data_IF_687621070561
#
_entry.id   IF_687621070561
#
_cell.length_a   1.000
_cell.length_b   1.000
_cell.length_c   1.000
_cell.angle_alpha   90.00
_cell.angle_beta   90.00
_cell.angle_gamma   90.00
#
_symmetry.space_group_name_H-M   'P 1'
#
loop_
_entity.id
_entity.type
_entity.pdbx_description
1 polymer ?
#
# COMPACT_ATOMS: atom_id res chain seq x y z
N UNK A 1 1.65 -22.82 7.55
CA UNK A 1 2.60 -21.95 8.35
C UNK A 1 3.74 -22.83 7.94
N UNK A 2 4.51 -21.76 6.76
CA UNK A 2 5.27 -21.68 6.10
C UNK A 2 6.79 -22.14 6.91
N UNK A 3 7.32 -23.29 7.26
CA UNK A 3 8.36 -24.09 8.28
C UNK A 3 9.95 -22.76 8.47
N UNK A 4 9.93 -21.71 8.13
CA UNK A 4 10.95 -20.72 8.05
C UNK A 4 10.28 -19.52 8.69
N UNK A 5 9.71 -19.35 9.00
CA UNK A 5 8.54 -18.29 9.90
C UNK A 5 8.98 -18.39 11.44
N UNK A 6 9.32 -17.37 11.56
CA UNK A 6 9.84 -17.08 13.17
C UNK A 6 9.45 -16.04 13.69
N UNK A 7 8.12 -16.39 14.38
CA UNK A 7 7.34 -15.63 15.29
C UNK A 7 7.78 -14.85 16.71
N UNK A 8 7.59 -13.66 16.78
CA UNK A 8 7.84 -13.71 18.17
C UNK A 8 7.09 -12.73 19.02
N UNK A 9 6.06 -12.55 20.23
CA UNK A 9 5.04 -12.40 20.75
C UNK A 9 5.61 -11.37 22.02
N UNK A 10 5.06 -9.93 21.84
CA UNK A 10 5.29 -9.36 22.62
C UNK A 10 3.53 -8.54 23.66
N UNK A 11 3.55 -8.36 24.32
CA UNK A 11 2.11 -7.59 25.19
C UNK A 11 2.97 -6.36 25.73
N UNK A 12 2.31 -5.72 25.02
CA UNK A 12 2.73 -4.05 25.32
C UNK A 12 1.64 -3.08 24.93
N UNK A 13 2.04 -1.70 25.92
CA UNK A 13 1.21 -0.44 24.69
C UNK A 13 1.84 0.13 24.02
N UNK A 14 1.81 0.16 22.60
CA UNK A 14 2.54 1.00 21.64
C UNK A 14 2.54 2.45 21.55
N UNK A 15 1.57 2.79 22.46
CA UNK A 15 1.50 4.07 22.81
C UNK A 15 2.68 4.44 23.49
N UNK A 16 2.99 3.38 24.35
CA UNK A 16 4.71 4.15 25.06
C UNK A 16 5.84 3.79 23.92
N UNK A 17 6.44 5.27 24.31
CA UNK A 17 7.58 5.53 23.24
C UNK A 17 9.14 4.55 23.80
N UNK A 18 8.70 4.17 25.38
CA UNK A 18 10.10 3.14 25.79
C UNK A 18 9.80 1.77 25.35
N UNK A 19 8.93 1.27 25.07
CA UNK A 19 8.39 0.22 24.79
C UNK A 19 8.83 -0.11 22.98
N UNK A 20 8.24 0.52 22.29
CA UNK A 20 8.71 1.40 21.02
C UNK A 20 10.56 1.36 21.22
N UNK A 21 10.90 1.69 21.56
CA UNK A 21 12.32 1.81 21.55
C UNK A 21 13.00 0.30 21.75
N UNK A 22 12.49 -0.38 22.81
CA UNK A 22 13.16 -1.50 23.20
C UNK A 22 12.73 -2.61 21.86
N UNK A 23 11.78 -2.47 21.00
CA UNK A 23 12.07 -3.61 19.87
C UNK A 23 12.98 -3.12 18.93
N UNK A 24 13.78 -2.10 19.14
CA UNK A 24 14.31 -1.95 17.83
C UNK A 24 13.97 -1.42 16.42
N UNK A 25 13.03 -0.61 16.41
CA UNK A 25 12.21 -0.67 15.37
C UNK A 25 12.75 -0.50 14.10
N UNK A 26 14.07 0.29 13.85
CA UNK A 26 14.94 0.62 12.93
C UNK A 26 15.49 -0.55 12.60
N UNK A 27 16.03 -1.52 12.86
CA UNK A 27 16.35 -2.97 12.25
C UNK A 27 15.40 -3.76 11.49
N UNK A 28 14.03 -3.10 11.25
CA UNK A 28 13.03 -4.14 10.46
C UNK A 28 13.08 -3.78 9.00
N UNK A 29 12.39 -4.21 8.39
CA UNK A 29 12.15 -3.76 6.43
C UNK A 29 10.87 -3.57 6.70
N UNK A 30 9.72 -3.70 7.47
CA UNK A 30 8.56 -2.84 7.21
C UNK A 30 7.90 -3.23 9.07
N UNK A 31 7.04 -2.43 8.87
CA UNK A 31 5.99 -2.09 10.07
C UNK A 31 4.58 -1.94 9.94
N UNK A 32 3.58 -2.91 10.51
CA UNK A 32 2.31 -2.55 10.41
C UNK A 32 2.09 -2.49 11.32
N UNK A 33 1.05 -1.08 11.53
CA UNK A 33 0.51 -0.85 12.76
C UNK A 33 -1.28 -1.20 12.55
N UNK A 34 -2.17 -1.77 12.93
CA UNK A 34 -3.48 -2.23 13.37
C UNK A 34 -4.09 -0.90 14.40
N UNK A 35 -5.77 -1.04 13.82
CA UNK A 35 -6.27 -0.02 14.51
C UNK A 35 -7.19 -1.44 15.83
N UNK A 36 -6.90 -0.83 17.09
CA UNK A 36 -7.45 -2.01 17.69
C UNK A 36 -8.77 -1.48 18.30
N UNK A 37 -9.94 -2.02 17.52
CA UNK A 37 -11.31 -2.02 17.78
C UNK A 37 -11.62 -2.99 18.05
N UNK A 38 -11.65 -3.90 18.77
CA UNK A 38 -11.98 -4.74 19.53
C UNK A 38 -11.92 -4.18 21.19
N UNK A 39 -11.74 -3.17 21.65
CA UNK A 39 -11.57 -2.99 22.85
C UNK A 39 -11.77 -1.18 23.04
N UNK A 40 -11.46 -0.25 21.91
CA UNK A 40 -11.89 0.92 22.00
C UNK A 40 -12.88 1.13 21.01
N UNK A 41 -12.92 2.49 20.90
CA UNK A 41 -14.32 2.93 19.96
C UNK A 41 -13.34 3.84 19.12
N UNK A 42 -13.99 4.23 17.58
CA UNK A 42 -13.47 4.52 16.36
C UNK A 42 -12.31 5.44 16.96
N UNK A 43 -12.59 6.51 17.98
CA UNK A 43 -11.79 7.64 17.75
C UNK A 43 -10.69 7.59 18.69
N UNK A 44 -10.70 6.64 19.64
CA UNK A 44 -9.63 6.08 20.94
C UNK A 44 -8.58 5.07 20.30
N UNK A 45 -8.88 4.46 18.97
CA UNK A 45 -8.51 3.18 17.97
C UNK A 45 -7.67 3.97 17.45
N UNK A 46 -7.86 5.32 16.77
CA UNK A 46 -7.35 5.54 15.63
C UNK A 46 -6.28 7.21 16.63
N UNK A 47 -6.89 7.24 17.52
CA UNK A 47 -5.77 8.56 18.38
C UNK A 47 -4.43 7.16 18.97
N UNK A 48 -4.94 6.53 19.33
CA UNK A 48 -3.66 5.26 19.77
C UNK A 48 -2.67 5.04 18.56
N UNK A 49 -3.74 4.41 17.01
CA UNK A 49 -2.92 4.27 16.28
C UNK A 49 -1.88 5.17 15.63
N UNK A 50 -2.15 6.64 15.66
CA UNK A 50 -1.41 8.60 15.41
C UNK A 50 -0.47 8.50 17.00
N UNK A 51 -0.84 8.24 17.85
CA UNK A 51 0.94 8.71 18.74
C UNK A 51 1.61 7.17 18.73
N UNK A 52 1.12 6.05 18.07
CA UNK A 52 1.72 4.93 17.49
C UNK A 52 2.97 5.44 16.69
N UNK A 53 2.42 6.28 15.44
CA UNK A 53 3.11 6.70 14.37
C UNK A 53 4.09 7.98 14.28
N UNK A 54 3.81 8.44 15.52
CA UNK A 54 4.55 9.72 16.01
C UNK A 54 5.49 9.22 16.59
N UNK A 55 5.34 8.22 17.58
CA UNK A 55 6.71 7.60 17.95
C UNK A 55 7.91 7.23 16.88
N UNK A 56 7.39 6.40 16.36
CA UNK A 56 7.72 5.26 15.43
C UNK A 56 8.59 6.11 14.62
N UNK A 57 7.93 7.12 14.04
CA UNK A 57 8.78 8.28 12.95
C UNK A 57 10.02 9.07 13.66
N UNK A 58 9.52 9.51 15.21
CA UNK A 58 10.79 10.06 15.65
C UNK A 58 11.73 9.25 15.79
N UNK A 59 11.76 8.18 16.24
CA UNK A 59 12.37 6.95 16.86
C UNK A 59 13.37 6.60 15.07
N UNK A 60 12.83 6.21 14.15
CA UNK A 60 13.59 6.66 12.64
C UNK A 60 14.18 7.22 12.17
N UNK A 61 13.60 8.39 12.40
CA UNK A 61 14.34 9.71 12.02
C UNK A 61 15.28 9.96 12.77
N UNK A 62 15.36 9.52 13.89
CA UNK A 62 16.75 9.77 14.83
C UNK A 62 17.52 8.56 14.64
N UNK A 63 17.42 7.43 14.22
CA UNK A 63 18.39 6.67 13.34
C UNK A 63 18.73 7.04 11.63
N UNK A 64 18.24 7.69 11.34
CA UNK A 64 18.34 8.08 9.92
C UNK A 64 18.04 6.62 9.26
N UNK A 65 16.89 5.69 9.87
CA UNK A 65 16.59 4.87 9.01
C UNK A 65 15.47 4.81 8.05
N UNK A 66 15.44 3.91 7.35
CA UNK A 66 14.30 3.99 5.80
C UNK A 66 13.71 2.17 6.03
N UNK A 67 12.43 2.74 7.23
CA UNK A 67 11.43 1.28 7.46
C UNK A 67 10.19 1.92 6.85
N UNK A 68 9.55 0.97 5.85
CA UNK A 68 8.17 1.54 5.28
C UNK A 68 7.38 1.24 6.80
N UNK A 69 6.57 2.46 6.94
CA UNK A 69 5.04 1.92 7.67
C UNK A 69 3.61 2.13 6.85
N UNK A 70 3.22 1.01 7.15
CA UNK A 70 1.99 0.76 7.02
C UNK A 70 0.88 1.16 7.97
N UNK A 71 -0.06 1.84 8.06
CA UNK A 71 -1.04 1.85 8.95
C UNK A 71 -2.67 1.72 8.48
N UNK A 72 -3.30 1.10 9.76
CA UNK A 72 -4.69 1.16 9.26
C UNK A 72 -5.33 2.55 10.29
N UNK A 73 -6.35 2.64 9.37
CA UNK A 73 -7.48 4.24 10.08
C UNK A 73 -8.32 3.77 9.72
N UNK A 74 -9.30 3.70 11.06
CA UNK A 74 -10.81 3.55 10.55
C UNK A 74 -11.58 4.73 9.93
N UNK A 75 -11.21 6.21 10.41
CA UNK A 75 -12.07 7.05 10.23
C UNK A 75 -11.44 8.03 8.85
N UNK A 76 -12.12 7.90 7.40
CA UNK A 76 -11.49 8.83 6.79
C UNK A 76 -10.66 10.41 7.35
N UNK A 77 -11.45 10.63 7.76
CA UNK A 77 -11.47 12.45 8.83
C UNK A 77 -9.80 12.25 9.39
N UNK A 78 -9.32 11.15 9.80
CA UNK A 78 -8.61 11.25 10.32
C UNK A 78 -6.93 10.77 9.34
N UNK A 79 -7.45 10.38 8.54
CA UNK A 79 -6.46 10.31 7.46
C UNK A 79 -5.23 11.34 7.24
N UNK A 80 -5.95 12.32 7.36
CA UNK A 80 -5.37 14.13 7.12
C UNK A 80 -4.26 14.32 8.06
N UNK A 81 -4.90 13.66 9.06
CA UNK A 81 -3.76 13.60 10.10
C UNK A 81 -2.95 12.66 10.91
N UNK A 82 -3.41 11.40 9.88
CA UNK A 82 -2.03 10.27 9.86
C UNK A 82 -1.47 10.94 8.84
N UNK A 83 -1.68 11.64 7.78
CA UNK A 83 -0.54 11.96 6.72
C UNK A 83 0.40 12.95 7.59
N UNK A 84 0.12 13.98 8.11
CA UNK A 84 1.39 14.26 9.26
C UNK A 84 2.62 13.59 9.69
N UNK A 85 2.44 12.46 10.42
CA UNK A 85 3.18 11.44 10.88
C UNK A 85 4.23 10.56 9.51
N UNK A 86 3.77 11.13 8.20
CA UNK A 86 4.88 10.75 6.90
C UNK A 86 5.00 9.06 6.85
N UNK A 87 3.51 8.43 7.27
CA UNK A 87 3.85 7.33 7.45
C UNK A 87 3.51 6.79 5.52
N UNK A 88 4.49 5.75 5.19
CA UNK A 88 4.07 5.50 3.52
C UNK A 88 3.04 5.44 3.43
N UNK A 89 1.96 4.41 3.92
CA UNK A 89 1.05 4.17 3.14
C UNK A 89 -0.42 4.09 4.40
N UNK A 90 -1.83 4.49 4.34
CA UNK A 90 -2.95 4.04 5.23
C UNK A 90 -3.79 3.61 4.11
N UNK A 91 -4.14 2.69 5.09
CA UNK A 91 -5.39 1.64 4.75
C UNK A 91 -6.61 2.26 5.67
N UNK A 92 -7.91 2.68 5.08
CA UNK A 92 -9.11 3.59 5.26
C UNK A 92 -10.22 2.10 5.38
N UNK A 93 -10.16 1.35 6.53
CA UNK A 93 -10.87 0.16 6.53
C UNK A 93 -12.72 0.32 6.42
N UNK A 94 -13.32 1.14 6.73
CA UNK A 94 -14.29 1.19 6.28
C UNK A 94 -14.52 1.36 5.32
N UNK A 95 -13.83 2.54 4.35
CA UNK A 95 -14.01 3.13 2.92
C UNK A 95 -13.97 1.76 1.66
N UNK A 96 -12.79 1.16 2.21
CA UNK A 96 -12.26 0.08 1.84
C UNK A 96 -13.54 -0.97 1.64
N UNK A 97 -13.77 -1.78 2.78
CA UNK A 97 -15.31 -2.55 2.63
C UNK A 97 -16.46 -1.97 2.34
N UNK A 98 -16.76 -0.70 2.38
CA UNK A 98 -17.97 0.09 1.98
C UNK A 98 -18.00 -0.26 0.52
N UNK A 99 -16.86 0.10 -0.43
CA UNK A 99 -16.49 0.21 -1.52
C UNK A 99 -16.08 -1.40 -2.45
N UNK A 100 -16.24 -2.48 -1.76
CA UNK A 100 -16.22 -4.05 -2.04
C UNK A 100 -17.55 -4.33 -1.91
N UNK A 101 -18.37 -3.82 -1.17
CA UNK A 101 -19.86 -4.03 -0.35
C UNK A 101 -20.51 -3.73 -1.79
N UNK A 102 -20.73 -2.58 -2.50
CA UNK A 102 -20.93 -1.67 -3.19
C UNK A 102 -20.89 -2.70 -4.92
N UNK A 103 -19.94 -3.12 -4.88
CA UNK A 103 -19.13 -3.70 -5.60
C UNK A 103 -19.90 -5.47 -6.23
N UNK A 104 -19.92 -5.91 -5.09
CA UNK A 104 -20.45 -7.03 -4.63
C UNK A 104 -22.47 -7.14 -4.78
N UNK A 105 -22.86 -5.93 -4.14
CA UNK A 105 -23.85 -5.87 -4.82
C UNK A 105 -24.85 -5.35 -5.87
N UNK A 106 -23.96 -5.34 -6.63
CA UNK A 106 -24.50 -5.22 -8.02
C UNK A 106 -23.98 -6.95 -8.68
N UNK A 107 -22.46 -7.66 -8.26
CA UNK A 107 -22.36 -8.83 -9.19
C UNK A 107 -21.90 -9.87 -8.00
N UNK A 108 -23.09 -10.67 -7.23
CA UNK A 108 -22.18 -11.33 -6.03
C UNK A 108 -20.90 -12.34 -6.71
N UNK A 109 -20.88 -12.97 -7.56
CA UNK A 109 -19.49 -13.50 -8.08
C UNK A 109 -18.08 -12.77 -8.07
N UNK A 110 -18.75 -11.38 -7.78
CA UNK A 110 -16.99 -10.26 -7.51
C UNK A 110 -16.29 -10.94 -6.00
N UNK A 111 -17.06 -11.75 -5.43
CA UNK A 111 -16.47 -12.01 -3.72
C UNK A 111 -15.53 -13.06 -4.02
N UNK A 112 -15.98 -13.92 -5.06
CA UNK A 112 -14.25 -15.26 -5.79
C UNK A 112 -13.42 -14.62 -6.18
N UNK A 113 -13.74 -13.75 -7.28
CA UNK A 113 -12.58 -12.34 -7.70
C UNK A 113 -12.34 -12.08 -6.95
N UNK A 114 -12.51 -11.26 -5.95
CA UNK A 114 -11.47 -10.57 -5.22
C UNK A 114 -10.86 -11.47 -3.72
N UNK A 115 -11.25 -12.51 -3.61
CA UNK A 115 -10.94 -13.68 -2.22
C UNK A 115 -9.61 -14.29 -3.66
N UNK A 116 -9.79 -14.45 -4.48
CA UNK A 116 -8.30 -14.83 -5.71
C UNK A 116 -7.62 -13.97 -5.32
N UNK A 117 -7.79 -12.25 -5.81
CA UNK A 117 -7.08 -11.17 -5.52
C UNK A 117 -6.31 -11.12 -4.58
N UNK A 118 -6.84 -11.31 -3.46
CA UNK A 118 -6.28 -10.87 -1.78
C UNK A 118 -6.03 -12.44 -1.50
N UNK A 119 -5.82 -13.56 -1.75
CA UNK A 119 -4.85 -14.59 -1.66
C UNK A 119 -3.69 -14.63 -1.93
N UNK A 120 -2.71 -15.29 -0.63
CA UNK A 120 -1.37 -14.98 -1.41
C UNK A 120 -1.05 -16.12 -2.18
N UNK A 121 -1.73 -17.19 -2.65
CA UNK A 121 -1.58 -18.68 -3.27
C UNK A 121 -2.10 -17.92 -4.98
N UNK A 122 -2.41 -17.32 -5.07
CA UNK A 122 -2.72 -16.48 -6.34
C UNK A 122 -1.94 -15.66 -6.93
N UNK A 123 -2.71 -15.23 -7.98
CA UNK A 123 -2.24 -13.62 -9.04
C UNK A 123 -2.74 -12.43 -7.69
N UNK A 124 -1.55 -12.22 -7.97
CA UNK A 124 -1.27 -10.64 -6.63
C UNK A 124 -1.16 -9.85 -7.63
N UNK A 125 -1.14 -7.87 -6.93
CA UNK A 125 -1.24 -7.19 -7.48
C UNK A 125 0.01 -6.49 -7.42
N UNK A 126 1.16 -6.18 -7.88
CA UNK A 126 2.75 -5.70 -8.16
C UNK A 126 2.90 -4.06 -9.07
N UNK A 127 3.59 -3.58 -8.26
CA UNK A 127 4.12 -2.49 -8.34
C UNK A 127 5.54 -2.25 -8.71
N UNK A 128 5.67 -3.14 -10.04
CA UNK A 128 7.33 -2.72 -9.90
C UNK A 128 8.35 -1.85 -11.25
N UNK A 129 9.14 -1.79 -11.07
CA UNK A 129 9.91 -0.84 -11.73
C UNK A 129 9.58 -1.02 -13.70
N UNK A 130 8.98 0.44 -14.11
CA UNK A 130 8.71 0.18 -15.32
C UNK A 130 9.51 -0.19 -16.18
N UNK A 131 11.39 0.51 -15.63
CA UNK A 131 12.28 0.04 -16.41
C UNK A 131 12.07 -1.40 -17.44
N UNK A 132 11.88 -2.29 -15.99
CA UNK A 132 12.09 -3.44 -17.01
C UNK A 132 10.91 -4.29 -17.62
N UNK A 133 10.18 -3.37 -18.29
CA UNK A 133 8.69 -3.86 -18.77
C UNK A 133 9.50 -3.11 -20.61
N UNK A 134 9.52 -1.30 -20.58
CA UNK A 134 10.07 -0.45 -21.35
C UNK A 134 10.63 0.64 -21.06
N UNK A 135 11.15 0.73 -22.49
CA UNK A 135 12.00 1.73 -22.06
C UNK A 135 11.86 3.29 -21.80
N UNK A 136 12.80 3.85 -21.17
CA UNK A 136 12.19 5.13 -19.81
C UNK A 136 12.40 6.37 -20.92
N UNK A 137 11.99 7.33 -20.77
CA UNK A 137 12.24 9.14 -21.28
C UNK A 137 11.90 8.80 -22.71
N UNK A 138 11.18 7.89 -23.41
CA UNK A 138 10.57 7.70 -24.64
C UNK A 138 8.89 7.66 -24.25
N UNK A 139 8.60 8.56 -25.37
CA UNK A 139 6.56 8.62 -25.81
C UNK A 139 6.55 7.24 -26.34
N UNK A 140 5.08 6.61 -25.42
CA UNK A 140 4.46 5.69 -25.99
C UNK A 140 3.40 5.54 -25.68
N UNK A 141 2.53 4.43 -25.94
CA UNK A 141 1.31 4.23 -25.62
C UNK A 141 0.82 3.20 -24.87
N UNK A 142 -0.21 2.68 -23.85
CA UNK A 142 -0.17 1.78 -23.21
C UNK A 142 -0.48 0.51 -23.97
N UNK A 143 -0.65 0.56 -25.15
CA UNK A 143 -0.53 -0.99 -25.74
C UNK A 143 0.80 -1.15 -25.86
N UNK A 144 1.67 -0.62 -25.99
CA UNK A 144 3.51 -1.32 -25.57
C UNK A 144 3.52 -1.49 -24.12
N UNK A 145 3.40 -0.80 -23.03
CA UNK A 145 3.38 -1.41 -22.00
C UNK A 145 2.22 -2.97 -21.75
N UNK A 146 1.35 -3.05 -22.04
CA UNK A 146 0.44 -4.38 -22.30
C UNK A 146 1.26 -5.67 -23.03
N UNK A 147 1.92 -5.24 -24.20
CA UNK A 147 2.36 -6.39 -24.92
C UNK A 147 3.26 -6.74 -24.30
N UNK A 148 4.02 -5.75 -23.57
CA UNK A 148 5.64 -6.05 -22.56
C UNK A 148 5.58 -7.16 -21.66
N UNK A 149 3.93 -6.64 -20.89
CA UNK A 149 3.74 -7.75 -19.82
C UNK A 149 3.40 -8.68 -20.23
N UNK A 150 2.57 -8.69 -21.27
CA UNK A 150 2.22 -10.03 -21.83
C UNK A 150 3.48 -11.08 -22.03
N UNK A 151 4.57 -10.45 -22.87
CA UNK A 151 5.45 -11.07 -23.08
C UNK A 151 6.29 -11.88 -21.76
N UNK A 152 6.30 -11.22 -20.43
CA UNK A 152 6.61 -11.70 -19.17
C UNK A 152 5.23 -12.81 -18.14
N UNK A 153 4.60 -13.24 -18.69
CA UNK A 153 3.17 -13.69 -18.29
C UNK A 153 2.33 -12.88 -17.48
N UNK A 154 2.39 -11.46 -17.71
CA UNK A 154 1.81 -10.67 -16.73
C UNK A 154 0.77 -10.22 -17.64
N UNK A 155 -0.46 -9.66 -16.31
CA UNK A 155 -0.95 -8.63 -17.13
C UNK A 155 -0.72 -7.18 -16.21
N UNK A 156 -1.16 -5.93 -17.53
CA UNK A 156 -0.26 -4.89 -16.89
C UNK A 156 -1.81 -4.51 -16.66
N UNK A 157 -2.43 -3.82 -15.48
CA UNK A 157 -3.52 -2.90 -14.95
C UNK A 157 -3.38 -1.60 -15.10
N UNK A 158 -2.21 -1.01 -15.43
CA UNK A 158 -1.87 0.60 -14.86
C UNK A 158 -0.82 0.94 -14.48
N UNK A 159 -0.31 1.80 -14.46
CA UNK A 159 1.28 2.36 -13.71
C UNK A 159 0.78 3.46 -12.94
N UNK A 160 1.40 3.73 -12.00
CA UNK A 160 2.05 4.97 -11.45
C UNK A 160 3.36 5.85 -11.75
N UNK A 161 2.49 7.40 -11.60
CA UNK A 161 4.16 8.31 -11.69
C UNK A 161 4.32 8.88 -10.58
N UNK A 162 5.87 8.61 -10.56
CA UNK A 162 6.31 9.03 -9.02
C UNK A 162 6.01 10.46 -8.94
N UNK A 163 6.72 10.71 -9.67
CA UNK A 163 6.43 12.22 -9.34
C UNK A 163 5.47 13.27 -8.71
N UNK A 164 3.97 11.94 -9.54
CA UNK A 164 2.87 12.81 -8.89
C UNK A 164 2.15 12.06 -6.81
N UNK A 165 3.14 11.48 -7.03
CA UNK A 165 3.06 10.45 -5.74
C UNK A 165 2.26 11.11 -4.55
N UNK A 166 2.42 12.43 -4.27
CA UNK A 166 2.24 13.48 -2.88
C UNK A 166 0.79 14.10 -3.54
N UNK A 167 0.56 14.11 -5.20
CA UNK A 167 -0.39 15.19 -5.44
C UNK A 167 -2.08 13.95 -5.25
N UNK A 168 -3.01 14.48 -4.59
CA UNK A 168 -4.27 14.26 -4.27
C UNK A 168 -5.26 13.80 -5.21
N UNK A 169 -5.14 15.15 -6.21
CA UNK A 169 -5.98 15.61 -6.92
C UNK A 169 -5.28 14.50 -8.68
N UNK A 170 -4.60 13.99 -8.56
CA UNK A 170 -3.54 13.51 -9.80
C UNK A 170 -3.63 11.75 -9.44
N UNK A 171 -4.72 11.05 -8.04
CA UNK A 171 -4.81 10.04 -7.66
C UNK A 171 -3.79 9.09 -6.77
N UNK A 172 -2.54 10.63 -6.28
CA UNK A 172 -1.02 9.86 -6.11
C UNK A 172 -0.18 9.01 -7.11
N UNK A 173 -0.85 9.89 -8.34
CA UNK A 173 0.00 9.33 -9.88
C UNK A 173 -0.53 7.97 -10.22
N UNK A 174 -1.22 7.38 -9.34
CA UNK A 174 -1.74 6.07 -9.99
C UNK A 174 -3.14 6.13 -11.15
N UNK A 175 -2.84 5.45 -12.32
CA UNK A 175 -3.71 5.10 -13.16
C UNK A 175 -4.31 4.15 -13.33
N UNK A 176 -5.28 3.34 -13.07
CA UNK A 176 -6.01 2.28 -13.49
C UNK A 176 -6.79 1.85 -14.62
N UNK A 177 -6.43 1.22 -15.57
CA UNK A 177 -7.42 1.01 -16.80
C UNK A 177 -7.20 2.18 -17.56
N UNK A 178 -6.12 2.99 -17.92
CA UNK A 178 -5.62 4.03 -18.75
C UNK A 178 -6.38 3.68 -20.14
N UNK A 179 -7.07 5.00 -20.96
CA UNK A 179 -7.08 5.01 -21.89
C UNK A 179 -5.88 4.61 -23.25
N UNK A 180 -6.13 3.29 -23.82
CA UNK A 180 -5.00 2.87 -24.26
C UNK A 180 -3.58 3.17 -25.29
N UNK A 181 -4.55 4.15 -25.88
CA UNK A 181 -4.37 5.20 -27.05
C UNK A 181 -3.56 6.08 -26.58
N UNK A 182 -3.48 6.68 -25.41
CA UNK A 182 -2.97 7.75 -24.95
C UNK A 182 -1.24 7.62 -25.13
N UNK A 183 -1.10 8.90 -25.09
CA UNK A 183 0.62 9.32 -24.95
C UNK A 183 0.92 8.97 -23.43
N UNK A 184 2.08 8.15 -23.04
CA UNK A 184 2.82 8.57 -21.54
C UNK A 184 4.49 8.78 -21.66
N UNK A 185 5.08 9.28 -21.27
CA UNK A 185 6.44 9.09 -20.89
C UNK A 185 6.77 8.68 -19.38
N UNK A 186 7.24 7.86 -19.40
CA UNK A 186 7.97 7.11 -18.37
C UNK A 186 9.42 7.48 -17.70
N UNK A 187 9.09 7.62 -16.46
CA UNK A 187 10.69 8.20 -15.99
C UNK A 187 11.00 6.77 -15.28
N UNK A 188 12.75 6.59 -15.17
CA UNK A 188 13.10 5.13 -14.22
C UNK A 188 12.70 4.86 -12.97
N UNK A 189 12.11 6.32 -12.43
CA UNK A 189 10.91 6.01 -10.66
C UNK A 189 9.85 5.44 -11.15
N UNK A 190 9.60 5.66 -12.08
CA UNK A 190 7.69 5.26 -12.33
C UNK A 190 7.47 3.88 -12.40
N UNK A 191 6.13 3.34 -11.81
CA UNK A 191 6.27 1.82 -11.71
C UNK A 191 4.88 1.42 -12.60
N UNK A 192 4.65 0.49 -13.12
CA UNK A 192 3.90 -0.42 -13.52
C UNK A 192 3.41 -1.10 -12.70
N UNK A 193 1.64 -1.07 -12.49
CA UNK A 193 0.72 -1.98 -11.83
C UNK A 193 0.54 -3.07 -12.38
N UNK A 194 0.88 -4.49 -12.37
CA UNK A 194 0.68 -5.67 -12.80
C UNK A 194 -0.36 -6.57 -12.16
N UNK A 195 -1.04 -7.41 -12.49
CA UNK A 195 -1.01 -8.97 -11.80
C UNK A 195 -0.42 -10.18 -12.39
N UNK A 196 -0.07 -10.72 -11.48
CA UNK A 196 0.96 -11.60 -11.32
C UNK A 196 0.91 -12.67 -10.69
N UNK A 197 1.25 -13.76 -11.16
CA UNK A 197 2.01 -15.22 -9.70
C UNK A 197 3.52 -14.68 -9.54
N UNK A 198 3.76 -15.12 -8.35
CA UNK A 198 5.54 -15.15 -8.53
C UNK A 198 6.02 -16.80 -8.47
#
# INVERSE_FOLDING_TARGET
ISSNLKIDFRIADTTDREVLESLNVHEFTQIIVLSNTRILNVQEADSQTLITLLHLRDLLDMKSAQVRIVSEIMDLRNRELASVTKADDFVVSDKLISQLVSQVSESKELVNVFNDMFDADGSEIYLKPISNYVKTDVEMDFFTVLESAKRQGQIAIGYRIMSKQFEKDSSYGVVVNPVKTNKVTFNTSDKIIVLAED
#
